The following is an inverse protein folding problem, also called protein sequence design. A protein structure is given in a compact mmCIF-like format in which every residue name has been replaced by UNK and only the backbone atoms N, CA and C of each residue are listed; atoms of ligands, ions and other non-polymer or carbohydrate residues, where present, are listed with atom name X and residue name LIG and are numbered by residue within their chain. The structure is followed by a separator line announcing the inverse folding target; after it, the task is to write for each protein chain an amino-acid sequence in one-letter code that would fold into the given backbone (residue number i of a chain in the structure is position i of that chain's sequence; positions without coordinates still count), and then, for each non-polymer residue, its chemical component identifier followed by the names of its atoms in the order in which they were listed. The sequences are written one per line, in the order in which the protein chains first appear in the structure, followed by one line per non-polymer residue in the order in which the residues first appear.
data_IF_825803520144
#
_entry.id   IF_825803520144
#
_cell.length_a   1.000
_cell.length_b   1.000
_cell.length_c   1.000
_cell.angle_alpha   90.00
_cell.angle_beta   90.00
_cell.angle_gamma   90.00
#
_symmetry.space_group_name_H-M   'P 1'
#
loop_
_entity.id
_entity.type
_entity.pdbx_description
1 polymer ?
#
# COMPACT_ATOMS: atom_id res chain seq x y z
N UNK A 1 9.01 -7.95 8.23
CA UNK A 1 8.47 -9.39 8.71
C UNK A 1 9.25 -10.33 8.19
N UNK A 2 8.86 -11.61 9.19
CA UNK A 2 9.61 -12.84 8.95
C UNK A 2 8.68 -13.95 7.81
N UNK A 3 9.11 -14.84 6.88
CA UNK A 3 8.18 -16.11 6.37
C UNK A 3 9.36 -16.74 6.86
N UNK A 4 8.67 -18.24 7.42
CA UNK A 4 9.50 -19.46 7.78
C UNK A 4 8.73 -20.36 6.35
N UNK A 5 9.65 -20.80 5.73
CA UNK A 5 9.56 -21.78 4.40
C UNK A 5 10.03 -23.16 4.84
N UNK A 6 9.05 -24.21 4.60
CA UNK A 6 9.82 -25.81 4.56
C UNK A 6 10.20 -25.98 3.02
N UNK A 7 11.79 -26.47 2.85
CA UNK A 7 12.18 -26.61 1.39
C UNK A 7 12.88 -27.71 1.58
N UNK A 8 11.77 -29.07 1.61
CA UNK A 8 12.75 -30.41 1.96
C UNK A 8 12.30 -30.90 3.46
N UNK A 9 13.61 -31.16 3.83
CA UNK A 9 14.14 -31.32 5.38
C UNK A 9 14.59 -30.25 5.97
N UNK A 10 14.89 -29.23 5.61
CA UNK A 10 15.22 -27.66 6.05
C UNK A 10 14.00 -27.07 6.06
N UNK A 11 14.28 -25.92 7.29
CA UNK A 11 13.27 -24.66 7.36
C UNK A 11 14.58 -23.39 7.18
N UNK A 12 13.99 -22.29 6.12
CA UNK A 12 14.51 -21.05 5.46
C UNK A 12 13.96 -19.77 5.67
N UNK A 13 14.23 -19.03 6.01
CA UNK A 13 13.59 -17.46 6.48
C UNK A 13 13.93 -17.02 5.13
N UNK A 14 12.53 -16.14 5.10
CA UNK A 14 12.50 -14.70 4.31
C UNK A 14 12.36 -13.52 4.66
N UNK A 15 12.91 -12.95 4.29
CA UNK A 15 12.79 -11.02 5.25
C UNK A 15 12.61 -10.10 3.58
N UNK A 16 11.61 -9.06 4.21
CA UNK A 16 11.20 -7.96 3.35
C UNK A 16 9.91 -8.11 2.85
N UNK A 17 9.19 -7.38 2.91
CA UNK A 17 7.71 -7.70 2.85
C UNK A 17 7.55 -7.51 1.06
N UNK A 18 8.02 -7.11 0.62
CA UNK A 18 8.13 -7.12 -1.13
C UNK A 18 8.31 -8.80 -1.41
N UNK A 19 9.63 -8.68 -0.82
CA UNK A 19 10.56 -10.27 -1.39
C UNK A 19 9.50 -11.46 -1.01
N UNK A 20 8.60 -11.29 0.21
CA UNK A 20 7.53 -12.27 1.19
C UNK A 20 6.56 -12.14 -0.54
N UNK A 21 6.44 -10.96 -0.56
CA UNK A 21 4.63 -11.25 -1.37
C UNK A 21 5.37 -11.85 -2.79
N UNK A 22 6.62 -11.67 -3.20
CA UNK A 22 7.00 -12.29 -5.08
C UNK A 22 7.49 -14.14 -4.57
N UNK A 23 7.65 -14.17 -3.81
CA UNK A 23 7.92 -15.59 -2.74
C UNK A 23 6.48 -15.87 -3.06
N UNK A 24 5.84 -15.71 -2.44
CA UNK A 24 3.99 -16.21 -2.65
C UNK A 24 3.60 -15.90 -3.43
N UNK A 25 3.85 -15.00 -5.00
CA UNK A 25 3.40 -14.62 -5.93
C UNK A 25 4.08 -16.40 -7.07
N UNK A 26 5.31 -16.53 -6.92
CA UNK A 26 5.24 -17.49 -7.20
C UNK A 26 4.73 -18.96 -7.02
N UNK A 27 4.89 -19.17 -5.97
CA UNK A 27 4.50 -20.84 -4.72
C UNK A 27 2.74 -21.30 -4.81
N UNK A 28 1.84 -19.96 -4.54
CA UNK A 28 0.79 -20.02 -4.87
C UNK A 28 0.09 -20.18 -5.58
N UNK A 29 -1.11 -21.25 -5.93
CA UNK A 29 -1.95 -21.28 -7.14
C UNK A 29 -2.66 -20.12 -7.60
N UNK A 30 -2.97 -18.99 -7.35
CA UNK A 30 -3.29 -18.21 -7.36
C UNK A 30 -3.11 -16.42 -7.32
N UNK A 31 -1.76 -16.83 -8.23
CA UNK A 31 -1.19 -15.31 -8.17
C UNK A 31 -2.48 -14.48 -8.03
N UNK A 32 -1.47 -13.17 -7.78
CA UNK A 32 -2.21 -11.98 -7.73
C UNK A 32 -1.59 -10.24 -7.93
N UNK A 33 -0.53 -10.80 -8.97
CA UNK A 33 -0.16 -9.63 -10.48
C UNK A 33 -0.82 -10.42 -11.59
N UNK A 34 -1.20 -9.20 -12.31
CA UNK A 34 -1.53 -9.42 -13.45
C UNK A 34 -0.03 -10.48 -14.26
N UNK A 35 -0.85 -11.15 -15.14
CA UNK A 35 0.57 -12.57 -16.07
C UNK A 35 1.25 -11.37 -17.45
N UNK A 36 0.87 -9.99 -17.36
CA UNK A 36 1.47 -9.36 -18.93
C UNK A 36 2.56 -9.05 -17.93
N UNK A 37 3.49 -9.03 -18.40
CA UNK A 37 5.25 -8.48 -18.03
C UNK A 37 4.85 -6.69 -17.93
N UNK A 38 4.45 -6.06 -18.64
CA UNK A 38 4.43 -4.72 -18.19
C UNK A 38 3.51 -4.08 -17.29
N UNK A 39 2.18 -4.61 -16.96
CA UNK A 39 1.68 -4.37 -16.03
C UNK A 39 1.78 -5.30 -14.48
N UNK A 40 2.70 -6.11 -14.25
CA UNK A 40 3.08 -6.79 -13.59
C UNK A 40 4.12 -5.88 -12.95
N UNK A 41 4.81 -5.24 -14.00
CA UNK A 41 6.23 -4.69 -13.71
C UNK A 41 5.61 -2.51 -12.88
N UNK A 42 4.22 -2.44 -13.52
CA UNK A 42 3.74 -1.36 -12.93
C UNK A 42 3.49 -1.65 -11.54
N UNK A 43 2.91 -2.52 -11.23
CA UNK A 43 2.12 -3.15 -9.97
C UNK A 43 3.60 -3.41 -8.78
N UNK A 44 4.82 -3.58 -9.11
CA UNK A 44 5.82 -3.94 -8.50
C UNK A 44 6.25 -2.43 -8.00
N UNK A 45 6.49 -1.35 -8.78
CA UNK A 45 6.60 0.16 -8.39
C UNK A 45 5.72 0.38 -7.79
N UNK A 46 4.47 0.46 -7.65
CA UNK A 46 3.36 0.94 -7.32
C UNK A 46 2.91 0.18 -5.22
N UNK A 47 3.79 -1.59 -5.50
CA UNK A 47 3.94 -1.67 -4.04
C UNK A 47 5.13 -1.17 -3.39
N UNK A 48 6.61 -0.91 -4.54
CA UNK A 48 7.49 -0.15 -3.83
C UNK A 48 7.18 1.17 -3.44
N UNK A 49 6.24 2.08 -3.47
CA UNK A 49 6.18 3.28 -3.42
C UNK A 49 5.01 3.14 -2.39
N UNK A 50 4.14 2.43 -2.08
CA UNK A 50 3.46 1.79 -0.85
C UNK A 50 4.61 1.41 0.64
N UNK A 51 5.46 1.38 0.05
CA UNK A 51 6.74 0.81 1.12
C UNK A 51 7.18 2.40 1.52
N UNK A 52 7.41 3.17 0.22
CA UNK A 52 7.75 4.59 0.69
C UNK A 52 6.85 5.59 1.56
N UNK A 53 5.40 5.39 1.16
CA UNK A 53 4.26 5.82 1.86
C UNK A 53 4.45 5.39 3.47
N UNK A 54 4.40 4.15 3.60
CA UNK A 54 4.86 3.55 5.15
C UNK A 54 5.95 4.11 5.82
N UNK A 55 7.18 4.47 4.99
CA UNK A 55 8.06 5.09 5.80
C UNK A 55 7.96 6.79 6.00
N UNK A 56 7.67 7.03 5.12
CA UNK A 56 6.74 9.03 5.27
C UNK A 56 6.10 8.99 6.43
N UNK A 57 5.03 7.93 6.56
CA UNK A 57 3.83 8.01 7.70
C UNK A 57 4.97 7.48 9.24
N UNK A 58 5.88 6.80 9.00
CA UNK A 58 6.53 6.41 10.09
C UNK A 58 7.18 8.28 10.71
N UNK A 59 7.95 8.57 9.70
CA UNK A 59 8.49 10.10 9.98
C UNK A 59 7.36 11.43 10.83
N UNK A 60 6.08 10.95 9.86
CA UNK A 60 5.04 11.66 10.16
C UNK A 60 4.97 12.04 11.82
N UNK A 61 4.69 10.31 12.26
CA UNK A 61 4.06 10.51 13.49
C UNK A 61 5.29 10.88 14.54
N UNK A 62 6.79 9.98 14.03
CA UNK A 62 7.93 9.95 15.13
C UNK A 62 8.51 11.70 14.48
N UNK A 63 8.07 12.51 14.13
CA UNK A 63 8.29 14.16 13.67
C UNK A 63 8.66 14.42 15.66
N UNK A 64 9.83 15.11 15.55
CA UNK A 64 10.67 15.74 16.57
C UNK A 64 9.89 17.15 16.96
N UNK A 65 9.49 17.79 15.90
CA UNK A 65 8.61 18.81 16.34
C UNK A 65 8.06 19.38 15.16
N UNK A 66 7.56 20.32 15.07
CA UNK A 66 5.85 21.00 14.09
C UNK A 66 6.67 21.24 12.67
N UNK A 67 7.49 21.88 12.97
CA UNK A 67 8.04 22.06 11.56
C UNK A 67 8.53 20.70 10.39
N UNK A 68 8.93 19.34 10.87
CA UNK A 68 9.14 18.02 10.63
C UNK A 68 7.59 17.86 10.94
N UNK A 69 7.12 17.93 11.04
CA UNK A 69 5.32 17.57 11.19
C UNK A 69 4.93 17.82 10.27
N UNK A 70 4.89 19.04 10.15
CA UNK A 70 4.15 19.76 8.78
C UNK A 70 4.87 19.82 7.33
N UNK A 71 6.32 19.05 7.42
CA UNK A 71 7.02 18.88 6.35
C UNK A 71 6.49 17.69 5.58
N UNK A 72 6.47 16.46 6.38
CA UNK A 72 6.36 15.02 6.52
C UNK A 72 4.51 15.00 5.81
N UNK A 73 3.43 16.12 6.70
CA UNK A 73 1.92 15.65 6.27
C UNK A 73 2.14 16.56 4.82
N UNK A 74 3.05 17.24 4.26
CA UNK A 74 2.98 17.74 2.97
C UNK A 74 3.46 16.64 1.90
N UNK A 75 4.45 15.91 2.68
CA UNK A 75 5.21 15.12 1.57
C UNK A 75 4.03 13.93 1.39
N UNK A 76 3.46 13.63 2.66
CA UNK A 76 2.55 12.41 2.37
C UNK A 76 1.16 12.97 1.37
N UNK A 77 0.56 13.97 1.50
CA UNK A 77 -0.56 14.65 0.85
C UNK A 77 0.28 14.88 -0.92
N UNK A 78 1.19 15.10 -1.06
CA UNK A 78 2.02 15.15 -2.42
C UNK A 78 2.02 13.24 -2.57
N UNK A 79 2.32 12.15 -2.64
CA UNK A 79 2.20 11.05 -2.46
C UNK A 79 1.26 10.90 -2.97
N UNK A 80 0.19 11.02 -1.72
CA UNK A 80 -0.91 10.65 -2.06
C UNK A 80 -1.88 11.17 -3.13
N UNK A 81 -1.61 12.55 -3.72
CA UNK A 81 -1.71 13.11 -5.03
C UNK A 81 -1.13 12.37 -6.30
N UNK A 82 -0.02 11.49 -5.91
CA UNK A 82 0.16 11.01 -7.02
C UNK A 82 -0.78 9.82 -7.20
N UNK A 83 -0.80 8.89 -6.21
CA UNK A 83 -1.60 7.88 -6.29
C UNK A 83 -3.27 8.12 -6.89
N UNK A 84 -3.61 9.63 -6.05
CA UNK A 84 -5.01 9.94 -6.61
C UNK A 84 -4.88 9.81 -8.27
N UNK A 85 -3.79 10.15 -8.85
CA UNK A 85 -3.78 10.41 -10.34
C UNK A 85 -3.84 9.03 -11.17
N UNK A 86 -2.98 7.82 -10.41
CA UNK A 86 -3.04 6.73 -11.17
C UNK A 86 -4.11 6.13 -10.94
N UNK A 87 -4.79 6.15 -9.84
CA UNK A 87 -6.34 5.25 -9.87
C UNK A 87 -6.97 5.98 -10.68
N UNK A 88 -7.49 5.09 -11.86
CA UNK A 88 -8.65 5.19 -12.98
C UNK A 88 -9.60 6.31 -12.17
N UNK A 89 -10.68 7.30 -13.37
CA UNK A 89 -11.37 7.96 -12.87
C UNK A 89 -12.41 6.85 -13.31
N UNK A 90 -12.36 6.09 -14.01
CA UNK A 90 -13.74 4.83 -14.39
C UNK A 90 -13.21 3.44 -14.33
N UNK A 91 -12.50 3.37 -13.47
CA UNK A 91 -12.49 1.57 -12.94
C UNK A 91 -13.91 1.49 -12.78
N UNK A 92 -14.01 0.01 -13.00
CA UNK A 92 -15.26 -1.00 -13.21
C UNK A 92 -14.64 -1.61 -11.70
N UNK A 93 -14.29 -1.53 -10.77
CA UNK A 93 -14.18 -2.01 -9.11
C UNK A 93 -13.63 -1.60 -8.28
N UNK A 94 -13.60 -2.24 -7.43
CA UNK A 94 -13.32 -1.80 -6.33
C UNK A 94 -11.64 -1.36 -5.50
N UNK A 95 -10.85 -1.94 -6.72
CA UNK A 95 -9.29 -2.40 -6.59
C UNK A 95 -8.62 -1.74 -6.97
N UNK A 96 -7.23 -1.64 -6.99
CA UNK A 96 -6.27 -0.88 -7.83
C UNK A 96 -6.26 -0.97 -9.53
N UNK A 97 -6.58 -2.50 -9.73
CA UNK A 97 -6.77 -2.80 -10.95
C UNK A 97 -8.11 -3.08 -11.53
N UNK A 98 -9.04 -2.82 -10.64
CA UNK A 98 -10.74 -2.44 -11.46
C UNK A 98 -11.14 -3.53 -9.98
N UNK A 99 -11.70 -4.69 -11.04
CA UNK A 99 -12.17 -5.74 -10.47
C UNK A 99 -11.71 -6.82 -9.38
N UNK A 100 -10.16 -7.08 -9.06
CA UNK A 100 -9.70 -7.73 -8.75
C UNK A 100 -9.08 -7.29 -8.23
N UNK A 101 -8.64 -7.48 -7.03
CA UNK A 101 -7.54 -7.57 -5.85
C UNK A 101 -6.44 -7.93 -6.70
N UNK A 102 -5.27 -7.08 -5.96
CA UNK A 102 -4.12 -7.42 -6.43
C UNK A 102 -3.13 -6.93 -4.90
N UNK A 103 -1.72 -7.53 -5.57
CA UNK A 103 -0.86 -7.24 -4.20
C UNK A 103 -0.44 -5.86 -4.07
N UNK A 104 -0.94 -4.76 -4.84
CA UNK A 104 -1.00 -3.39 -4.67
C UNK A 104 -1.92 -2.94 -3.19
N UNK A 105 -3.44 -3.34 -3.99
CA UNK A 105 -4.16 -3.31 -2.80
C UNK A 105 -4.23 -4.21 -1.26
N UNK A 106 -2.96 -4.81 -1.34
CA UNK A 106 -2.91 -5.71 -0.07
C UNK A 106 -1.95 -4.36 0.94
N UNK A 107 -0.78 -4.31 0.15
CA UNK A 107 0.14 -2.95 0.44
C UNK A 107 -0.04 -1.78 1.04
N UNK A 108 -1.43 -1.41 0.39
CA UNK A 108 -2.61 0.14 1.08
C UNK A 108 -3.00 -0.24 1.77
N UNK A 109 -3.56 -1.77 2.39
CA UNK A 109 -4.45 -1.48 3.66
C UNK A 109 -3.72 -1.73 4.58
N UNK A 110 -2.70 -1.85 4.75
CA UNK A 110 -1.70 -1.26 5.95
C UNK A 110 -1.64 -0.07 6.31
N UNK A 111 -1.31 0.82 5.05
CA UNK A 111 -1.25 2.23 5.13
C UNK A 111 -2.61 2.87 5.41
N UNK A 112 -3.28 2.91 5.10
CA UNK A 112 -5.21 3.46 4.95
C UNK A 112 -5.57 2.96 6.38
N UNK A 113 -4.85 2.05 6.68
CA UNK A 113 -5.12 1.65 8.58
C UNK A 113 -4.56 2.62 9.29
N UNK A 114 -3.80 3.23 9.04
CA UNK A 114 -2.77 4.31 9.64
C UNK A 114 -3.33 5.66 9.93
N UNK A 115 -4.45 6.02 8.52
CA UNK A 115 -5.12 7.16 8.28
C UNK A 115 -6.23 6.57 9.33
N UNK A 116 -6.83 5.77 8.72
CA UNK A 116 -7.89 5.42 10.00
C UNK A 116 -8.08 5.55 11.52
N UNK A 117 -6.20 5.57 11.88
CA UNK A 117 -6.27 5.54 13.53
C UNK A 117 -5.79 7.44 13.64
N UNK A 118 -4.69 7.54 12.42
CA UNK A 118 -4.89 9.02 12.70
C UNK A 118 -6.30 9.77 12.58
N UNK A 119 -7.29 9.66 11.53
CA UNK A 119 -8.99 10.79 11.59
C UNK A 119 -9.15 10.50 13.13
N UNK A 120 -9.13 9.24 13.72
CA UNK A 120 -9.71 9.21 15.29
C UNK A 120 -9.26 10.37 15.90
N UNK A 121 -7.57 10.77 15.92
CA UNK A 121 -7.37 11.63 16.84
C UNK A 121 -7.56 12.96 16.37
N UNK A 122 -7.20 13.49 14.94
CA UNK A 122 -7.21 14.77 14.08
C UNK A 122 -7.47 13.94 13.03
N UNK A 123 -8.37 15.35 11.93
CA UNK A 123 -8.06 15.12 10.55
C UNK A 123 -6.58 16.27 10.20
N UNK A 124 -6.15 15.53 9.91
CA UNK A 124 -4.42 16.29 9.44
C UNK A 124 -4.65 16.82 7.86
N UNK A 125 -5.93 16.56 7.12
CA UNK A 125 -6.35 17.14 5.82
C UNK A 125 -5.20 16.32 4.67
N UNK A 126 -4.24 15.04 5.23
CA UNK A 126 -3.18 14.74 3.76
C UNK A 126 -4.28 13.74 2.85
N UNK A 127 -5.63 13.37 2.84
CA UNK A 127 -6.36 12.91 1.80
C UNK A 127 -7.56 14.23 1.49
N UNK A 128 -7.33 15.23 1.45
CA UNK A 128 -8.06 16.07 0.76
C UNK A 128 -8.06 16.31 -0.34
N UNK A 129 -8.95 16.25 -0.98
CA UNK A 129 -8.88 16.68 -2.43
C UNK A 129 -8.90 15.30 -3.30
N UNK A 130 -8.94 13.73 -2.56
CA UNK A 130 -8.39 12.93 -3.37
C UNK A 130 -9.10 11.82 -2.84
N UNK A 131 -10.33 12.14 -3.49
CA UNK A 131 -11.56 11.57 -3.62
C UNK A 131 -11.09 9.86 -4.27
N UNK A 132 -10.70 9.61 -5.21
CA UNK A 132 -10.37 8.47 -5.56
C UNK A 132 -9.53 7.92 -4.79
N UNK A 133 -8.32 8.01 -3.85
CA UNK A 133 -8.31 7.36 -2.64
C UNK A 133 -8.94 7.16 -1.80
N UNK A 134 -9.92 8.48 -1.04
CA UNK A 134 -10.69 7.97 -0.22
C UNK A 134 -11.57 6.82 -0.83
N UNK A 135 -12.62 6.68 -1.67
CA UNK A 135 -13.15 5.63 -2.28
C UNK A 135 -12.92 4.29 -2.17
N UNK A 136 -11.54 3.82 -2.68
CA UNK A 136 -10.42 2.99 -2.97
C UNK A 136 -9.90 2.09 -1.34
N UNK A 137 -9.83 3.64 -0.50
CA UNK A 137 -9.55 3.20 1.15
C UNK A 137 -10.95 2.36 1.60
N UNK A 138 -11.99 2.68 1.46
CA UNK A 138 -13.20 2.07 2.11
C UNK A 138 -13.74 0.50 2.02
N UNK A 139 -13.25 0.07 1.02
CA UNK A 139 -13.04 -1.45 0.83
C UNK A 139 -11.90 -2.04 1.33
N UNK A 140 -10.99 -1.32 1.55
CA UNK A 140 -9.83 -2.45 1.92
C UNK A 140 -9.71 -2.03 3.87
N UNK A 141 -10.54 -1.16 4.38
CA UNK A 141 -10.75 -1.28 5.62
C UNK A 141 -12.06 -2.57 5.82
N UNK A 142 -12.41 -2.97 5.40
CA UNK A 142 -13.72 -4.08 5.69
C UNK A 142 -13.03 -5.15 5.56
N UNK A 143 -11.93 -5.57 6.35
CA UNK A 143 -11.51 -6.69 6.29
C UNK A 143 -12.17 -7.97 7.07
N UNK A 144 -12.54 -8.73 5.89
CA UNK A 144 -13.37 -10.34 6.28
C UNK A 144 -12.18 -11.54 6.50
#
# INVERSE_FOLDING_TARGET
PLLRVRHGHSEEVIFESAVILEFLEETEANPLHPADPLARARHRAWIEFGSAILNAIGRFYSAADEAAFLHESRVLSEMFARVEAELPARQSGPWFAGERFSLVDAVYGPVFRYFDTFDRIVDFGILDGKPRVQAWRVPLSRRQ
#
